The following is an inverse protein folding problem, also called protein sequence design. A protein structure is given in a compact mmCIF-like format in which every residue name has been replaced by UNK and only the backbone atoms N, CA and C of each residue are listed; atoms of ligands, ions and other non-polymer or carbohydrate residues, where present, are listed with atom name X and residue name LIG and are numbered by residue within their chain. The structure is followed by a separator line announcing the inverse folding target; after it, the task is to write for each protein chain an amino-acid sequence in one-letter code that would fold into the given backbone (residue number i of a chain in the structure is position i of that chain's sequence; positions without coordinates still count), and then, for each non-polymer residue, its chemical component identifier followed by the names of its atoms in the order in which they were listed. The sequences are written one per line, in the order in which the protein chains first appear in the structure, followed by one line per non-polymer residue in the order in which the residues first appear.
data_IF_932139040109
#
_entry.id   IF_932139040109
#
_cell.length_a   1.000
_cell.length_b   1.000
_cell.length_c   1.000
_cell.angle_alpha   90.00
_cell.angle_beta   90.00
_cell.angle_gamma   90.00
#
_symmetry.space_group_name_H-M   'P 1'
#
loop_
_entity.id
_entity.type
_entity.pdbx_description
1 polymer ?
#
# COMPACT_ATOMS: atom_id res chain seq x y z
N UNK A 1 14.44 -3.13 0.05
CA UNK A 1 13.70 -2.21 0.56
C UNK A 1 12.74 -2.66 -0.91
N UNK A 2 11.73 -2.49 -0.68
CA UNK A 2 10.40 -3.09 -1.48
C UNK A 2 9.22 -1.95 -1.13
N UNK A 3 9.46 -0.66 -0.63
CA UNK A 3 9.05 0.43 -1.35
C UNK A 3 9.26 1.38 -2.51
N UNK A 4 8.88 2.68 -2.39
CA UNK A 4 8.60 3.76 -3.60
C UNK A 4 10.11 4.36 -3.13
N UNK A 5 10.79 4.43 -2.46
CA UNK A 5 12.13 5.03 -2.45
C UNK A 5 11.58 6.69 -2.27
N UNK A 6 10.66 7.53 -2.17
CA UNK A 6 9.96 8.63 -2.51
C UNK A 6 11.29 9.71 -2.05
N UNK A 7 11.88 10.46 -3.46
CA UNK A 7 12.53 12.19 -3.30
C UNK A 7 11.42 13.00 -3.00
N UNK A 8 11.91 14.00 -2.28
CA UNK A 8 11.14 14.97 -2.35
C UNK A 8 9.89 14.79 -2.01
N UNK A 9 9.00 13.28 -1.62
CA UNK A 9 8.02 13.41 -1.91
C UNK A 9 7.31 12.94 -2.87
N UNK A 10 7.85 12.31 -4.19
CA UNK A 10 8.08 12.32 -5.32
C UNK A 10 8.49 10.96 -5.42
N UNK A 11 7.41 9.84 -6.46
CA UNK A 11 8.13 8.93 -7.04
C UNK A 11 9.12 8.78 -7.59
N UNK A 12 9.67 8.36 -7.28
CA UNK A 12 11.43 7.86 -7.60
C UNK A 12 11.16 7.36 -9.49
N UNK A 13 11.57 8.45 -10.55
CA UNK A 13 11.85 8.01 -11.65
C UNK A 13 12.98 7.48 -12.43
N UNK A 14 12.74 6.37 -12.77
CA UNK A 14 13.82 5.24 -13.52
C UNK A 14 14.68 6.30 -15.00
N UNK A 15 15.42 6.31 -14.04
CA UNK A 15 17.21 7.16 -15.23
C UNK A 15 17.66 5.82 -15.76
N UNK A 16 18.03 6.24 -17.43
CA UNK A 16 19.03 4.89 -17.87
C UNK A 16 20.39 4.95 -17.46
N UNK A 17 20.74 3.89 -17.32
CA UNK A 17 22.49 3.89 -16.66
C UNK A 17 21.81 4.01 -14.42
N UNK A 18 21.20 4.71 -14.42
CA UNK A 18 21.16 4.39 -12.68
C UNK A 18 20.70 3.69 -11.73
N UNK A 19 21.16 3.62 -10.65
CA UNK A 19 20.54 2.29 -10.05
C UNK A 19 19.52 2.81 -8.88
N UNK A 20 18.29 2.04 -8.79
CA UNK A 20 16.93 2.51 -7.96
C UNK A 20 17.10 2.43 -6.33
N UNK A 21 16.91 3.51 -5.95
CA UNK A 21 16.89 3.53 -4.28
C UNK A 21 15.89 1.99 -3.81
N UNK A 22 15.12 1.64 -4.33
CA UNK A 22 14.36 0.20 -4.31
C UNK A 22 14.60 -0.67 -5.24
N UNK A 23 14.47 -1.79 -4.52
CA UNK A 23 14.43 -3.21 -4.92
C UNK A 23 12.65 -3.36 -6.54
N UNK A 24 13.30 -3.15 -7.15
CA UNK A 24 12.19 -3.31 -8.12
C UNK A 24 11.42 -4.46 -8.51
N UNK A 25 12.37 -5.40 -8.50
CA UNK A 25 11.68 -6.98 -8.92
C UNK A 25 10.93 -7.36 -7.45
N UNK A 26 11.67 -7.28 -6.50
CA UNK A 26 10.31 -7.13 -5.13
C UNK A 26 9.22 -6.52 -5.18
N UNK A 27 9.79 -5.56 -5.10
CA UNK A 27 8.16 -4.70 -5.51
C UNK A 27 7.37 -5.10 -6.75
N UNK A 28 6.90 -5.67 -7.71
CA UNK A 28 6.69 -6.21 -8.47
C UNK A 28 6.32 -7.78 -8.28
N UNK A 29 6.98 -8.26 -7.58
CA UNK A 29 6.65 -9.96 -6.80
C UNK A 29 5.52 -9.15 -5.84
N UNK A 30 5.83 -8.27 -4.25
CA UNK A 30 4.39 -7.98 -3.79
C UNK A 30 3.37 -7.47 -4.28
N UNK A 31 3.37 -7.20 -5.68
CA UNK A 31 1.87 -6.54 -6.04
C UNK A 31 1.63 -7.86 -6.92
N UNK A 32 2.16 -9.20 -7.07
CA UNK A 32 1.46 -10.03 -7.87
C UNK A 32 0.85 -10.99 -6.15
N UNK A 33 1.47 -10.75 -5.62
CA UNK A 33 1.26 -11.36 -3.77
C UNK A 33 -0.07 -10.45 -3.52
N UNK A 34 -0.09 -9.59 -3.59
CA UNK A 34 -1.28 -8.46 -3.30
C UNK A 34 -2.46 -8.96 -3.84
N UNK A 35 -2.58 -9.23 -5.55
CA UNK A 35 -3.30 -9.61 -6.22
C UNK A 35 -4.16 -11.16 -5.82
N UNK A 36 -3.04 -12.01 -4.89
CA UNK A 36 -2.80 -13.67 -4.28
C UNK A 36 -3.79 -13.27 -2.92
N UNK A 37 -3.40 -12.56 -2.19
CA UNK A 37 -4.28 -12.42 -1.05
C UNK A 37 -5.82 -11.74 -1.18
N UNK A 38 -5.71 -10.73 -1.67
CA UNK A 38 -6.98 -10.33 -2.38
C UNK A 38 -8.04 -11.64 -2.93
N UNK A 39 -7.85 -12.68 -3.77
CA UNK A 39 -8.43 -13.81 -3.78
C UNK A 39 -8.52 -14.31 -2.72
N UNK A 40 -7.63 -14.57 -1.78
CA UNK A 40 -7.96 -15.11 -0.92
C UNK A 40 -9.01 -14.68 0.11
N UNK A 41 -9.42 -13.80 0.25
CA UNK A 41 -10.47 -13.27 1.14
C UNK A 41 -10.28 -13.32 2.74
N UNK A 42 -8.85 -13.60 3.06
CA UNK A 42 -8.62 -13.58 4.40
C UNK A 42 -7.92 -12.31 5.09
N UNK A 43 -7.79 -12.00 6.05
CA UNK A 43 -7.18 -11.30 7.35
C UNK A 43 -6.56 -9.97 6.48
N UNK A 44 -5.79 -10.34 5.88
CA UNK A 44 -5.43 -9.59 4.49
C UNK A 44 -6.01 -8.68 4.07
N UNK A 45 -7.17 -9.37 2.91
CA UNK A 45 -8.20 -9.12 2.58
C UNK A 45 -9.45 -8.12 3.35
N UNK A 46 -9.88 -8.33 4.74
CA UNK A 46 -10.60 -7.77 5.64
C UNK A 46 -9.48 -6.21 5.95
N UNK A 47 -8.46 -6.15 5.96
CA UNK A 47 -7.46 -4.71 6.30
C UNK A 47 -7.32 -4.13 5.34
N UNK A 48 -7.11 -4.61 4.08
CA UNK A 48 -7.32 -3.82 2.65
C UNK A 48 -8.99 -3.34 2.44
N UNK A 49 -10.18 -3.87 2.85
CA UNK A 49 -11.80 -3.45 2.66
C UNK A 49 -11.22 -2.14 3.72
N UNK A 50 -10.66 -2.29 4.98
CA UNK A 50 -11.06 -1.04 6.09
C UNK A 50 -10.20 0.05 5.37
N UNK A 51 -9.10 -0.09 4.60
CA UNK A 51 -7.91 0.94 4.38
C UNK A 51 -8.76 1.34 3.14
N UNK A 52 -9.43 0.66 1.78
CA UNK A 52 -10.24 1.24 1.08
C UNK A 52 -11.30 1.97 1.22
N UNK A 53 -12.20 1.62 2.41
CA UNK A 53 -12.94 2.49 2.79
C UNK A 53 -12.76 3.72 3.36
N UNK A 54 -11.69 3.65 4.13
CA UNK A 54 -10.44 5.07 4.74
C UNK A 54 -10.93 5.81 3.78
N UNK A 55 -9.97 5.14 2.59
CA UNK A 55 -9.84 6.41 1.44
C UNK A 55 -10.77 6.93 1.14
N UNK A 56 -11.95 6.25 0.42
CA UNK A 56 -13.02 6.32 0.02
C UNK A 56 -13.63 7.61 0.96
N UNK A 57 -13.86 7.67 2.51
CA UNK A 57 -14.47 8.65 3.13
C UNK A 57 -13.72 10.24 2.91
N UNK A 58 -12.28 9.67 3.45
CA UNK A 58 -11.30 10.76 3.03
C UNK A 58 -11.70 12.01 1.99
N UNK A 59 -11.90 11.02 1.05
CA UNK A 59 -11.94 11.84 -0.34
C UNK A 59 -13.05 12.43 -0.90
N UNK A 60 -14.07 11.55 -0.50
CA UNK A 60 -15.72 12.04 0.13
C UNK A 60 -15.81 13.21 0.59
N UNK A 61 -15.01 13.18 2.16
CA UNK A 61 -15.32 14.30 2.96
C UNK A 61 -13.98 15.34 2.21
N UNK A 62 -12.98 15.28 1.39
CA UNK A 62 -12.63 16.41 1.04
C UNK A 62 -13.52 17.09 -0.38
N UNK A 63 -14.84 16.21 -0.38
CA UNK A 63 -15.39 16.83 -1.56
C UNK A 63 -14.88 16.32 -3.18
N UNK A 64 -14.24 15.30 -3.41
CA UNK A 64 -13.96 14.63 -4.21
C UNK A 64 -14.70 13.70 -4.86
N UNK A 65 -14.91 13.76 -6.12
CA UNK A 65 -16.06 12.30 -6.61
C UNK A 65 -15.26 10.83 -7.01
N UNK A 66 -14.96 10.07 -6.49
CA UNK A 66 -14.77 8.99 -6.87
C UNK A 66 -15.23 8.20 -8.06
N UNK A 67 -14.37 8.22 -9.12
CA UNK A 67 -14.92 7.43 -10.23
C UNK A 67 -14.77 6.65 -11.02
N UNK A 68 -14.99 5.79 -11.57
CA UNK A 68 -14.35 4.62 -12.61
C UNK A 68 -13.59 5.20 -13.58
N UNK A 69 -12.75 4.62 -13.83
CA UNK A 69 -11.12 5.68 -14.80
C UNK A 69 -12.14 5.27 -16.18
N UNK A 70 -13.37 4.63 -16.86
CA UNK A 70 -14.07 5.02 -18.09
C UNK A 70 -14.80 6.46 -17.96
N UNK A 71 -14.91 7.14 -16.65
CA UNK A 71 -15.41 8.15 -16.50
C UNK A 71 -14.91 9.35 -16.59
N UNK A 72 -13.41 9.15 -16.55
CA UNK A 72 -12.62 10.28 -16.28
C UNK A 72 -12.45 10.86 -17.64
N UNK A 73 -12.28 12.35 -17.73
CA UNK A 73 -12.25 13.12 -19.14
C UNK A 73 -11.01 12.84 -19.46
N UNK A 74 -11.50 13.12 -21.04
CA UNK A 74 -9.80 13.22 -22.21
C UNK A 74 -9.57 14.31 -22.01
N UNK A 75 -8.03 14.59 -21.88
CA UNK A 75 -7.30 15.45 -23.07
C UNK A 75 -6.41 15.38 -24.01
N UNK A 76 -6.72 15.91 -24.76
CA UNK A 76 -5.32 15.06 -25.86
C UNK A 76 -5.39 13.84 -26.33
N UNK A 77 -6.60 13.35 -25.99
CA UNK A 77 -6.66 11.82 -26.63
C UNK A 77 -7.13 10.90 -25.17
N UNK A 78 -5.99 11.37 -24.22
CA UNK A 78 -5.69 10.74 -22.57
C UNK A 78 -6.71 11.20 -21.68
N UNK A 79 -6.75 9.72 -20.73
CA UNK A 79 -7.78 10.54 -19.70
C UNK A 79 -6.91 11.10 -18.79
N UNK A 80 -7.75 11.94 -17.86
CA UNK A 80 -6.54 12.56 -16.80
C UNK A 80 -7.52 12.38 -15.91
N UNK A 81 -7.41 12.90 -13.93
CA UNK A 81 -7.97 13.45 -13.03
C UNK A 81 -7.74 14.68 -12.79
N UNK A 82 -9.30 15.14 -13.53
CA UNK A 82 -9.56 16.78 -12.36
C UNK A 82 -8.65 17.27 -11.16
N UNK A 83 -9.07 18.14 -10.64
CA UNK A 83 -8.74 18.29 -9.24
C UNK A 83 -9.67 18.01 -8.49
N UNK A 84 -11.03 17.62 -8.68
CA UNK A 84 -12.04 17.54 -8.17
C UNK A 84 -12.70 16.42 -8.20
N UNK A 85 -11.47 15.31 -8.59
CA UNK A 85 -12.29 13.90 -9.27
C UNK A 85 -10.85 12.95 -8.60
N UNK A 86 -10.98 11.38 -8.67
CA UNK A 86 -10.21 10.33 -8.40
C UNK A 86 -10.49 9.57 -8.74
N UNK A 87 -9.74 8.32 -9.79
CA UNK A 87 -9.98 7.52 -10.02
C UNK A 87 -10.46 6.35 -9.03
N UNK A 88 -11.35 5.45 -8.87
CA UNK A 88 -10.92 4.62 -8.17
C UNK A 88 -10.29 3.77 -8.44
N UNK A 89 -9.76 3.13 -9.27
CA UNK A 89 -8.22 2.33 -9.43
C UNK A 89 -6.94 2.66 -8.57
N UNK A 90 -7.13 4.45 -8.41
CA UNK A 90 -5.73 5.10 -7.28
C UNK A 90 -6.52 4.28 -5.77
N UNK A 91 -7.76 4.43 -5.61
CA UNK A 91 -8.25 4.20 -4.13
C UNK A 91 -7.51 2.76 -4.20
N UNK A 92 -8.12 2.07 -4.89
CA UNK A 92 -7.89 1.04 -5.34
C UNK A 92 -6.60 0.73 -4.48
N UNK A 93 -5.13 1.03 -5.41
CA UNK A 93 -4.13 0.92 -5.27
C UNK A 93 -3.19 1.57 -3.99
N UNK A 94 -3.91 2.61 -3.35
CA UNK A 94 -3.70 3.13 -2.02
C UNK A 94 -4.03 2.08 -0.62
N UNK A 95 -5.08 1.94 -1.19
CA UNK A 95 -5.80 0.30 0.28
C UNK A 95 -4.60 -0.76 0.10
N UNK A 96 -4.22 -1.25 -1.17
CA UNK A 96 -4.15 -2.32 -1.80
C UNK A 96 -1.83 -2.54 -1.61
N UNK A 97 -1.84 -0.76 -1.30
CA UNK A 97 -0.30 -0.56 -1.17
C UNK A 97 -0.37 -0.48 0.54
N UNK A 98 -1.38 -0.39 1.42
CA UNK A 98 -1.15 -0.26 2.84
C UNK A 98 -1.37 -1.52 3.00
N UNK A 99 -2.14 -3.02 2.86
CA UNK A 99 -1.78 -4.20 2.87
C UNK A 99 -0.38 -4.52 2.62
N UNK A 100 -0.17 -4.63 1.63
CA UNK A 100 0.94 -4.87 1.38
C UNK A 100 2.64 -4.46 2.18
N UNK A 101 2.41 -2.95 2.84
CA UNK A 101 2.77 -2.62 3.70
C UNK A 101 3.06 -3.63 4.78
N UNK A 102 2.16 -3.64 5.16
CA UNK A 102 1.77 -4.38 6.60
C UNK A 102 1.95 -6.13 6.33
N UNK A 103 1.93 -6.71 5.49
CA UNK A 103 2.52 -8.00 5.25
C UNK A 103 4.02 -8.00 5.40
N UNK A 104 4.77 -7.18 4.64
CA UNK A 104 5.98 -7.01 4.61
C UNK A 104 6.52 -6.85 6.15
N UNK A 105 6.18 -6.12 7.01
CA UNK A 105 6.22 -5.49 8.51
C UNK A 105 6.29 -6.88 9.28
N UNK A 106 4.75 -7.51 8.99
CA UNK A 106 4.90 -8.58 9.71
C UNK A 106 6.13 -10.26 9.12
N UNK A 107 6.16 -10.17 7.79
CA UNK A 107 6.88 -10.75 7.50
C UNK A 107 8.41 -10.81 8.12
N UNK A 108 8.97 -9.09 7.87
CA UNK A 108 10.28 -8.85 8.43
C UNK A 108 10.55 -9.39 10.19
N UNK A 109 9.24 -9.38 10.92
CA UNK A 109 9.22 -9.15 12.32
C UNK A 109 8.98 -11.00 12.14
N UNK A 110 8.71 -11.72 11.83
CA UNK A 110 8.30 -13.13 11.81
C UNK A 110 9.71 -13.81 11.88
N UNK A 111 10.01 -13.56 10.64
CA UNK A 111 11.46 -13.91 10.32
C UNK A 111 12.56 -13.46 10.94
N UNK A 112 12.64 -12.48 11.77
CA UNK A 112 13.59 -12.19 12.58
C UNK A 112 13.49 -12.95 13.88
N UNK A 113 12.30 -13.06 14.59
CA UNK A 113 11.84 -13.97 15.83
C UNK A 113 12.64 -15.37 15.09
N UNK A 114 12.34 -16.11 14.01
CA UNK A 114 12.51 -17.20 13.89
C UNK A 114 14.16 -17.73 13.89
N UNK A 115 14.48 -16.17 13.85
CA UNK A 115 16.42 -16.39 13.33
C UNK A 115 16.76 -16.30 14.46
N UNK A 116 16.22 -15.62 16.10
CA UNK A 116 16.26 -14.89 17.47
C UNK A 116 17.50 -14.07 17.28
N UNK A 117 16.67 -13.17 16.19
CA UNK A 117 17.91 -12.08 16.24
C UNK A 117 17.19 -11.14 16.50
N UNK A 118 17.60 -9.62 17.18
CA UNK A 118 16.94 -8.40 17.97
C UNK A 118 15.57 -7.96 17.00
N UNK A 119 14.48 -7.91 17.61
CA UNK A 119 13.38 -7.03 17.27
C UNK A 119 13.32 -5.45 17.34
N UNK A 120 12.35 -4.81 16.97
CA UNK A 120 12.11 -3.19 17.32
C UNK A 120 10.92 -2.99 17.07
N UNK A 121 10.31 -2.59 17.82
CA UNK A 121 8.52 -2.13 17.57
C UNK A 121 8.47 -1.68 16.66
N UNK A 122 7.30 -1.52 15.97
CA UNK A 122 7.11 -0.86 14.69
C UNK A 122 6.88 0.44 15.03
N UNK A 123 7.22 1.66 13.44
CA UNK A 123 7.27 2.58 13.84
C UNK A 123 6.07 3.24 14.30
N UNK A 124 4.97 2.76 14.03
CA UNK A 124 3.46 3.43 14.48
C UNK A 124 3.45 3.27 16.03
N UNK A 125 4.44 2.67 16.62
CA UNK A 125 4.05 2.42 17.85
C UNK A 125 5.51 3.35 18.49
N UNK A 126 6.28 3.52 18.05
CA UNK A 126 7.36 3.96 18.87
C UNK A 126 7.30 5.67 18.39
N UNK A 127 6.88 6.16 17.09
CA UNK A 127 6.94 7.53 16.65
C UNK A 127 5.26 8.14 16.93
N UNK A 128 4.54 7.28 16.79
CA UNK A 128 3.02 7.74 16.29
C UNK A 128 2.18 7.55 17.59
N UNK A 129 2.78 6.87 18.42
CA UNK A 129 1.90 6.62 19.83
C UNK A 129 0.82 5.20 19.74
N UNK A 130 0.67 4.68 18.56
CA UNK A 130 -0.32 3.43 18.61
C UNK A 130 0.59 2.39 20.05
N UNK A 131 -0.87 2.29 20.59
CA UNK A 131 -0.64 1.28 21.39
C UNK A 131 -0.82 -0.24 21.53
N UNK A 132 -1.81 -0.60 20.19
CA UNK A 132 -1.77 -1.95 20.10
C UNK A 132 -1.50 -1.75 18.38
N UNK A 133 -0.12 -2.84 18.05
CA UNK A 133 0.26 -3.07 16.81
C UNK A 133 -0.31 -4.44 16.48
N UNK A 134 -0.30 -4.14 14.83
CA UNK A 134 -0.94 -5.46 14.74
C UNK A 134 0.22 -6.54 14.47
N UNK A 135 0.00 -7.89 14.88
CA UNK A 135 1.10 -8.94 14.84
C UNK A 135 0.73 -10.01 13.74
N UNK A 136 2.00 -10.94 13.81
CA UNK A 136 1.35 -12.20 12.69
C UNK A 136 0.19 -12.95 12.81
N UNK A 137 0.06 -13.09 14.02
CA UNK A 137 -0.92 -13.83 14.30
C UNK A 137 -2.85 -13.38 14.74
N UNK A 138 -2.51 -12.04 14.23
CA UNK A 138 -3.76 -11.46 13.84
C UNK A 138 -4.35 -11.37 12.80
N UNK A 139 -3.02 -11.84 11.41
CA UNK A 139 -3.23 -11.73 10.02
C UNK A 139 -3.23 -13.06 9.91
N UNK A 140 -2.71 -14.16 10.37
CA UNK A 140 -2.76 -15.04 9.93
C UNK A 140 -3.75 -16.11 10.13
N UNK A 141 -4.96 -16.18 8.77
CA UNK A 141 -5.81 -17.21 9.18
C UNK A 141 -5.87 -18.65 9.68
N UNK A 142 -6.35 -19.13 10.34
CA UNK A 142 -6.51 -20.13 11.21
C UNK A 142 -7.58 -21.56 10.27
#
# INVERSE_FOLDING_TARGET
FAGFAPVDGKAEKRQKGAKLHYNAQLRSMCWRLASSLLRARGKFYEYYLKEKDKYQYRFQSEGKHIVPATQLPKKDGKRYEPADTIAEGHVHNMALRKMIKLFLALLWLSWREAEGLPTRNPYPVEYLGHEHPITPEEMCDK
#
